data_IF_501380392090
#
_entry.id   IF_501380392090
#
_cell.length_a   1.000
_cell.length_b   1.000
_cell.length_c   1.000
_cell.angle_alpha   90.00
_cell.angle_beta   90.00
_cell.angle_gamma   90.00
#
_symmetry.space_group_name_H-M   'P 1'
#
loop_
_entity.id
_entity.type
_entity.pdbx_description
1 polymer ?
#
# COMPACT_ATOMS: atom_id res chain seq x y z
N UNK A 1 16.42 1.59 25.51
CA UNK A 1 15.14 2.11 26.33
C UNK A 1 14.42 1.36 27.45
N UNK A 2 14.66 2.40 28.48
CA UNK A 2 14.22 1.39 30.02
C UNK A 2 12.83 0.97 30.00
N UNK A 3 13.20 -0.61 29.96
CA UNK A 3 11.54 -1.37 29.85
C UNK A 3 10.36 -1.37 30.89
N UNK A 4 11.00 -0.39 32.28
CA UNK A 4 9.69 0.12 32.86
C UNK A 4 8.74 1.18 32.93
N UNK A 5 9.94 2.10 31.60
CA UNK A 5 8.89 3.49 31.13
C UNK A 5 8.35 2.88 30.28
N UNK A 6 8.10 2.17 29.33
CA UNK A 6 7.54 1.71 28.04
C UNK A 6 5.89 0.99 28.84
N UNK A 7 6.37 0.06 29.46
CA UNK A 7 5.60 -0.72 30.41
C UNK A 7 4.54 0.45 31.14
N UNK A 8 4.59 1.91 32.02
CA UNK A 8 4.02 2.50 32.34
C UNK A 8 3.15 3.34 31.40
N UNK A 9 3.69 3.70 30.22
CA UNK A 9 3.32 4.17 29.10
C UNK A 9 1.79 4.00 28.87
N UNK A 10 1.97 2.18 28.68
CA UNK A 10 1.01 1.59 28.27
C UNK A 10 -0.33 0.96 29.22
N UNK A 11 0.65 1.31 30.06
CA UNK A 11 -0.64 0.11 31.63
C UNK A 11 -2.19 0.71 31.27
N UNK A 12 -2.50 1.94 30.91
CA UNK A 12 -3.58 2.02 31.01
C UNK A 12 -4.49 1.21 29.84
N UNK A 13 -3.74 1.09 28.83
CA UNK A 13 -4.63 0.72 27.52
C UNK A 13 -4.77 -0.79 27.54
N UNK A 14 -4.13 -1.54 28.87
CA UNK A 14 -4.42 -2.91 29.19
C UNK A 14 -5.14 -3.61 30.26
N UNK A 15 -5.77 -1.93 30.81
CA UNK A 15 -6.59 -2.26 32.06
C UNK A 15 -7.90 -2.72 31.18
N UNK A 16 -8.51 -3.93 32.01
CA UNK A 16 -9.35 -4.68 31.38
C UNK A 16 -10.54 -3.55 30.85
N UNK A 17 -10.93 -2.52 31.67
CA UNK A 17 -12.10 -1.97 31.34
C UNK A 17 -12.10 -1.22 29.64
N UNK A 18 -10.39 -0.90 29.59
CA UNK A 18 -10.43 -0.11 28.35
C UNK A 18 -10.24 -1.05 27.10
N UNK A 19 -9.82 -2.71 27.72
CA UNK A 19 -9.77 -3.09 26.57
C UNK A 19 -11.64 -3.82 25.94
N UNK A 20 -12.42 -3.85 27.01
CA UNK A 20 -12.99 -4.08 26.53
C UNK A 20 -13.83 -2.96 25.59
N UNK A 21 -13.57 -1.83 26.16
CA UNK A 21 -14.40 -0.59 25.67
C UNK A 21 -13.56 -0.46 23.29
N UNK A 22 -12.47 -1.03 23.90
CA UNK A 22 -11.53 -0.51 22.47
C UNK A 22 -12.10 -2.04 21.62
N UNK A 23 -12.32 -3.32 22.49
CA UNK A 23 -12.89 -4.20 21.36
C UNK A 23 -14.52 -3.87 21.25
N UNK A 24 -15.40 -3.25 21.94
CA UNK A 24 -16.84 -2.88 21.30
C UNK A 24 -16.04 -1.96 20.18
N UNK A 25 -15.44 -0.75 20.68
CA UNK A 25 -15.33 0.01 19.38
C UNK A 25 -15.44 -0.90 18.33
N UNK A 26 -14.18 -1.38 18.60
CA UNK A 26 -13.36 -2.47 17.29
C UNK A 26 -14.73 -3.02 16.41
N UNK A 27 -15.73 -3.76 17.07
CA UNK A 27 -16.35 -4.86 16.86
C UNK A 27 -17.86 -3.78 15.72
N UNK A 28 -18.05 -2.77 16.42
CA UNK A 28 -18.99 -1.73 15.83
C UNK A 28 -18.49 -1.32 14.89
N UNK A 29 -17.18 -0.76 14.60
CA UNK A 29 -16.65 -0.15 12.98
C UNK A 29 -16.57 -1.55 11.98
N UNK A 30 -15.87 -2.87 12.18
CA UNK A 30 -16.47 -4.07 11.62
C UNK A 30 -17.56 -4.32 11.00
N UNK A 31 -18.85 -4.24 12.53
CA UNK A 31 -19.93 -4.21 11.94
C UNK A 31 -20.75 -3.19 10.66
N UNK A 32 -20.56 -1.88 11.36
CA UNK A 32 -20.69 -0.77 10.65
C UNK A 32 -20.53 -0.62 9.43
N UNK A 33 -19.12 -0.96 8.88
CA UNK A 33 -18.75 -1.19 7.73
C UNK A 33 -19.22 -2.52 6.53
N UNK A 34 -19.15 -4.06 7.43
CA UNK A 34 -19.94 -5.05 6.66
C UNK A 34 -21.11 -4.89 6.22
N UNK A 35 -22.08 -3.97 7.29
CA UNK A 35 -23.80 -3.71 7.12
C UNK A 35 -23.41 -2.71 6.49
N UNK A 36 -22.68 -1.58 5.73
CA UNK A 36 -22.59 -0.60 4.93
C UNK A 36 -22.23 -1.94 3.50
N UNK A 37 -22.05 -2.37 2.79
CA UNK A 37 -21.26 -3.14 2.24
C UNK A 37 -22.29 -4.14 1.81
N UNK A 38 -22.72 -3.90 2.67
CA UNK A 38 -24.25 -5.40 2.41
C UNK A 38 -24.88 -4.65 2.05
N UNK A 39 -25.58 -3.56 2.78
CA UNK A 39 -26.73 -2.32 2.51
C UNK A 39 -26.69 -2.02 1.21
N UNK A 40 -25.68 -1.71 0.30
CA UNK A 40 -24.97 -1.01 -0.91
C UNK A 40 -25.62 -2.35 -2.29
N UNK A 41 -24.99 -3.72 -1.95
CA UNK A 41 -24.89 -4.95 -2.19
C UNK A 41 -26.31 -5.41 -2.65
N UNK A 42 -27.15 -4.80 -1.63
CA UNK A 42 -28.65 -5.37 -1.91
C UNK A 42 -29.62 -4.27 -2.49
N UNK A 43 -29.02 -2.84 -2.48
CA UNK A 43 -29.73 -2.26 -3.46
C UNK A 43 -30.35 -2.38 -4.78
N UNK A 44 -31.42 -2.35 -5.27
CA UNK A 44 -32.23 -2.72 -6.45
C UNK A 44 -31.00 -1.97 -8.02
N UNK A 45 -30.84 -2.77 -8.87
CA UNK A 45 -30.11 -2.69 -9.93
C UNK A 45 -30.34 -1.10 -10.56
N UNK A 46 -31.34 -0.51 -11.02
CA UNK A 46 -31.70 0.42 -11.26
C UNK A 46 -30.99 1.75 -10.76
N UNK A 47 -31.06 1.51 -9.54
CA UNK A 47 -30.27 2.86 -8.17
C UNK A 47 -28.63 2.73 -8.61
N UNK A 48 -28.14 1.42 -9.22
CA UNK A 48 -26.86 0.81 -8.50
C UNK A 48 -26.45 1.47 -9.48
N UNK A 49 -24.78 2.45 -8.73
CA UNK A 49 -23.74 2.85 -8.88
C UNK A 49 -22.55 1.80 -9.04
N UNK A 50 -22.39 1.06 -9.84
CA UNK A 50 -21.56 -0.07 -9.74
C UNK A 50 -20.22 0.93 -9.40
N UNK A 51 -19.53 1.64 -9.75
CA UNK A 51 -18.25 2.19 -9.43
C UNK A 51 -18.22 2.75 -7.54
N UNK A 52 -19.45 2.49 -7.15
CA UNK A 52 -19.59 3.17 -5.42
C UNK A 52 -20.12 1.78 -5.16
N UNK A 53 -20.60 0.25 -5.42
CA UNK A 53 -20.76 -0.58 -4.72
C UNK A 53 -19.53 -1.28 -3.73
N UNK A 54 -20.30 -1.47 -2.42
CA UNK A 54 -19.71 -2.44 -1.92
C UNK A 54 -18.90 -3.80 -2.06
N UNK A 55 -17.69 -4.09 -2.03
CA UNK A 55 -16.95 -5.08 -2.59
C UNK A 55 -16.86 -4.74 -4.31
N UNK A 56 -17.23 -3.63 -4.69
CA UNK A 56 -17.02 -3.71 -5.90
C UNK A 56 -15.13 -3.54 -6.33
N UNK A 57 -14.74 -3.87 -5.75
CA UNK A 57 -13.16 -4.03 -6.70
C UNK A 57 -13.00 -5.64 -6.16
N UNK A 58 -13.51 -6.04 -5.24
CA UNK A 58 -13.30 -7.40 -5.33
C UNK A 58 -14.33 -8.41 -6.40
N UNK A 59 -15.41 -8.02 -6.47
CA UNK A 59 -16.15 -8.44 -7.71
C UNK A 59 -15.16 -8.13 -8.89
N UNK A 60 -15.20 -7.11 -9.31
CA UNK A 60 -14.16 -6.68 -11.00
C UNK A 60 -12.95 -7.24 -10.56
N UNK A 61 -12.32 -6.79 -9.94
CA UNK A 61 -10.50 -6.84 -9.88
C UNK A 61 -10.46 -8.25 -9.69
N UNK A 62 -11.30 -9.30 -8.67
CA UNK A 62 -10.46 -10.04 -7.88
C UNK A 62 -11.08 -11.50 -8.28
N UNK A 63 -12.51 -11.71 -7.34
CA UNK A 63 -13.55 -12.42 -7.75
C UNK A 63 -14.12 -13.08 -9.59
N UNK A 64 -14.54 -12.57 -10.09
CA UNK A 64 -14.84 -12.50 -11.73
C UNK A 64 -13.74 -12.85 -12.38
N UNK A 65 -12.57 -12.28 -12.04
CA UNK A 65 -11.69 -12.40 -13.05
C UNK A 65 -10.83 -13.56 -12.50
N UNK A 66 -10.61 -14.55 -11.50
CA UNK A 66 -10.14 -15.43 -11.04
C UNK A 66 -10.89 -16.56 -11.22
N UNK A 67 -12.30 -16.61 -11.07
CA UNK A 67 -13.36 -17.22 -11.77
C UNK A 67 -12.83 -17.47 -13.18
N UNK A 68 -12.74 -16.60 -13.99
CA UNK A 68 -13.05 -16.72 -15.04
C UNK A 68 -11.30 -17.72 -15.71
N UNK A 69 -10.75 -17.25 -15.06
CA UNK A 69 -8.91 -17.48 -14.92
C UNK A 69 -9.26 -19.45 -14.87
N UNK A 70 -9.67 -19.57 -13.92
CA UNK A 70 -10.44 -20.94 -13.46
C UNK A 70 -10.92 -21.79 -14.37
N UNK A 71 -12.15 -20.95 -14.98
CA UNK A 71 -13.09 -21.36 -15.58
C UNK A 71 -12.56 -21.94 -17.76
N UNK A 72 -10.86 -21.03 -17.81
CA UNK A 72 -10.56 -21.39 -18.85
C UNK A 72 -10.81 -20.00 -19.75
N UNK A 73 -11.43 -18.86 -19.01
CA UNK A 73 -11.90 -17.38 -19.86
C UNK A 73 -10.79 -16.97 -19.56
N UNK A 74 -10.57 -15.60 -20.29
CA UNK A 74 -9.57 -15.11 -20.50
C UNK A 74 -9.47 -13.91 -19.42
N UNK A 75 -9.34 -13.79 -18.89
CA UNK A 75 -9.62 -12.79 -17.60
C UNK A 75 -9.41 -11.11 -18.22
N UNK A 76 -8.91 -11.21 -18.84
CA UNK A 76 -8.17 -9.67 -19.53
C UNK A 76 -9.02 -9.24 -21.25
N UNK A 77 -9.76 -10.27 -20.86
CA UNK A 77 -10.72 -10.22 -22.99
C UNK A 77 -12.41 -9.16 -22.07
N UNK A 78 -13.06 -9.12 -23.36
CA UNK A 78 -14.13 -8.69 -23.18
C UNK A 78 -15.02 -10.14 -22.90
N UNK A 79 -14.74 -11.01 -23.63
CA UNK A 79 -15.51 -12.22 -23.18
C UNK A 79 -15.88 -12.82 -21.62
N UNK A 80 -14.58 -12.39 -20.50
CA UNK A 80 -15.59 -12.32 -19.20
C UNK A 80 -16.17 -11.07 -19.16
N UNK A 81 -16.39 -10.06 -19.86
CA UNK A 81 -17.16 -8.70 -19.30
C UNK A 81 -18.70 -9.20 -19.72
N UNK A 82 -18.63 -9.86 -21.05
CA UNK A 82 -20.10 -10.62 -21.63
C UNK A 82 -20.63 -11.71 -20.61
N UNK A 83 -19.11 -12.73 -20.52
CA UNK A 83 -19.73 -13.70 -19.30
C UNK A 83 -20.45 -13.35 -18.06
N UNK A 84 -20.04 -12.46 -17.41
CA UNK A 84 -20.52 -12.71 -16.05
C UNK A 84 -21.22 -11.24 -15.86
N UNK A 85 -21.18 -10.29 -17.14
CA UNK A 85 -22.04 -9.18 -16.58
C UNK A 85 -21.32 -7.74 -15.76
N UNK A 86 -20.38 -7.85 -16.09
CA UNK A 86 -19.56 -7.23 -15.09
C UNK A 86 -18.88 -5.78 -15.97
N UNK A 87 -19.62 -4.47 -15.46
CA UNK A 87 -19.74 -3.37 -15.86
C UNK A 87 -18.29 -2.41 -16.10
N UNK A 88 -17.25 -3.00 -15.72
CA UNK A 88 -15.82 -2.93 -15.64
C UNK A 88 -15.20 -3.57 -16.58
N UNK A 89 -13.93 -3.09 -17.43
CA UNK A 89 -13.30 -3.86 -18.06
C UNK A 89 -12.11 -4.22 -17.59
N UNK A 90 -11.26 -5.18 -18.05
CA UNK A 90 -10.22 -6.17 -17.18
C UNK A 90 -8.96 -5.52 -16.36
N UNK A 91 -8.86 -6.23 -15.24
CA UNK A 91 -7.89 -6.06 -14.52
C UNK A 91 -6.48 -6.19 -15.48
N UNK A 92 -5.68 -5.21 -15.03
CA UNK A 92 -4.71 -4.78 -15.13
C UNK A 92 -3.19 -5.30 -14.13
N UNK A 93 -3.68 -6.40 -13.84
CA UNK A 93 -2.98 -7.00 -12.44
C UNK A 93 -2.01 -8.53 -12.97
N UNK A 94 -1.02 -8.59 -12.36
CA UNK A 94 -0.33 -9.70 -12.83
C UNK A 94 -1.14 -11.43 -12.31
N UNK A 95 -1.14 -11.90 -13.84
CA UNK A 95 -1.73 -13.75 -13.04
C UNK A 95 -1.79 -14.28 -11.78
N UNK A 96 -0.47 -13.47 -11.14
CA UNK A 96 -0.41 -14.60 -9.78
C UNK A 96 -1.51 -14.03 -8.91
N UNK A 97 -2.03 -12.90 -9.19
CA UNK A 97 -3.18 -12.62 -8.29
C UNK A 97 -4.25 -13.47 -8.30
N UNK A 98 -4.63 -14.30 -9.50
CA UNK A 98 -5.45 -14.99 -9.98
C UNK A 98 -4.84 -16.85 -9.14
N UNK A 99 -3.80 -16.56 -9.14
CA UNK A 99 -3.17 -18.04 -8.80
C UNK A 99 -3.55 -17.95 -7.36
N UNK A 100 -3.29 -17.41 -6.39
CA UNK A 100 -3.59 -17.92 -5.03
C UNK A 100 -5.16 -16.92 -4.40
N UNK A 101 -5.75 -16.41 -5.57
CA UNK A 101 -7.19 -16.12 -5.11
C UNK A 101 -8.18 -17.03 -5.59
N UNK A 102 -7.32 -18.49 -6.21
CA UNK A 102 -8.36 -19.04 -6.70
C UNK A 102 -9.37 -20.17 -6.04
N UNK A 103 -8.78 -20.04 -4.31
CA UNK A 103 -9.50 -20.34 -3.54
C UNK A 103 -10.69 -19.90 -3.14
N UNK A 104 -10.52 -18.43 -3.47
CA UNK A 104 -11.72 -17.09 -3.25
C UNK A 104 -12.92 -17.46 -4.07
N UNK A 105 -12.73 -17.83 -5.22
CA UNK A 105 -13.64 -18.61 -6.52
C UNK A 105 -14.49 -19.90 -6.47
N UNK A 106 -14.10 -20.21 -5.67
CA UNK A 106 -14.79 -21.66 -5.33
C UNK A 106 -16.25 -21.53 -4.44
N UNK A 107 -16.24 -21.14 -3.66
CA UNK A 107 -17.60 -20.61 -3.00
C UNK A 107 -18.69 -20.12 -3.69
N UNK A 108 -19.69 -19.44 -3.55
CA UNK A 108 -20.60 -18.48 -4.17
C UNK A 108 -20.48 -17.54 -3.74
N UNK A 109 -20.71 -16.36 -4.90
CA UNK A 109 -20.44 -15.06 -4.73
C UNK A 109 -20.56 -14.63 -3.23
N UNK A 110 -22.03 -14.54 -2.89
CA UNK A 110 -21.79 -13.82 -1.54
C UNK A 110 -21.32 -14.40 -0.24
N UNK A 111 -21.12 -15.99 -0.56
CA UNK A 111 -19.65 -16.42 0.18
C UNK A 111 -18.59 -16.22 0.34
N UNK A 112 -17.99 -16.07 -1.04
CA UNK A 112 -16.69 -15.07 -1.35
C UNK A 112 -16.44 -13.99 -0.44
N UNK A 113 -17.27 -12.98 -0.61
CA UNK A 113 -17.65 -11.58 -0.44
C UNK A 113 -17.69 -11.46 0.95
N UNK A 114 -18.30 -12.59 1.98
CA UNK A 114 -18.11 -12.55 3.64
C UNK A 114 -16.69 -13.10 3.54
N UNK A 115 -16.48 -14.13 3.21
CA UNK A 115 -14.86 -14.62 3.48
C UNK A 115 -13.55 -13.77 3.15
N UNK A 116 -13.90 -12.63 1.84
CA UNK A 116 -13.09 -11.75 1.46
C UNK A 116 -12.86 -10.91 2.41
N UNK A 117 -14.51 -10.19 3.25
CA UNK A 117 -14.17 -9.07 4.08
C UNK A 117 -13.72 -9.59 5.31
N UNK A 118 -13.85 -10.88 5.84
CA UNK A 118 -12.97 -11.35 7.05
C UNK A 118 -11.54 -11.15 7.06
N UNK A 119 -11.35 -11.91 5.57
CA UNK A 119 -9.79 -11.82 5.50
C UNK A 119 -8.78 -10.26 5.26
N UNK A 120 -9.76 -9.67 4.76
CA UNK A 120 -9.20 -8.15 4.77
C UNK A 120 -9.14 -7.83 5.81
N UNK A 121 -10.21 -7.78 7.29
CA UNK A 121 -10.40 -7.52 8.13
C UNK A 121 -8.96 -8.03 9.31
N UNK A 122 -8.96 -9.54 9.21
CA UNK A 122 -7.76 -9.97 9.94
C UNK A 122 -6.57 -9.21 9.48
N UNK A 123 -6.55 -9.07 7.80
CA UNK A 123 -5.34 -8.12 7.12
C UNK A 123 -4.77 -6.74 8.26
N UNK A 124 -5.96 -6.39 8.28
CA UNK A 124 -5.82 -4.88 9.03
C UNK A 124 -5.18 -4.96 10.39
N UNK A 125 -5.62 -6.27 11.18
CA UNK A 125 -5.61 -6.32 12.43
C UNK A 125 -3.81 -7.34 12.53
N UNK A 126 -3.19 -7.81 11.40
CA UNK A 126 -1.62 -8.23 11.16
C UNK A 126 -1.40 -7.25 10.82
N UNK A 127 -1.54 -6.20 10.28
CA UNK A 127 -0.96 -5.21 10.13
C UNK A 127 -0.74 -4.51 11.36
N UNK A 128 -1.55 -4.35 12.07
CA UNK A 128 -1.21 -3.36 13.70
C UNK A 128 -0.66 -4.36 14.39
N UNK A 129 -0.88 -5.48 13.93
CA UNK A 129 0.08 -6.64 15.00
C UNK A 129 1.37 -6.47 14.56
N UNK A 130 2.30 -6.20 13.30
CA UNK A 130 3.62 -6.16 12.79
C UNK A 130 3.80 -5.12 13.13
N UNK A 131 3.36 -3.40 12.75
CA UNK A 131 3.60 -2.41 13.29
C UNK A 131 4.33 -2.56 14.75
N UNK A 132 3.79 -3.04 15.41
CA UNK A 132 4.45 -3.55 17.40
C UNK A 132 5.46 -4.81 17.33
N UNK A 133 5.16 -5.43 16.46
CA UNK A 133 6.40 -6.30 16.32
C UNK A 133 7.52 -5.82 16.18
N UNK A 134 7.67 -5.52 14.73
CA UNK A 134 8.39 -5.08 14.01
C UNK A 134 9.46 -3.68 14.17
N UNK A 135 8.85 -2.78 15.55
CA UNK A 135 9.49 -1.71 16.16
C UNK A 135 10.30 -2.84 17.16
N UNK A 136 10.26 -3.74 17.46
CA UNK A 136 11.04 -4.87 18.58
C UNK A 136 10.32 -4.64 19.71
N UNK A 137 9.27 -4.41 19.99
CA UNK A 137 8.54 -4.27 21.26
C UNK A 137 7.84 -5.17 21.58
N UNK A 138 7.67 -5.61 23.15
CA UNK A 138 6.68 -6.93 23.27
C UNK A 138 5.19 -6.43 23.07
N UNK A 139 4.57 -7.37 22.85
CA UNK A 139 3.08 -7.58 22.45
C UNK A 139 1.97 -7.04 23.79
N UNK A 140 1.45 -5.74 23.35
CA UNK A 140 0.94 -5.06 24.21
C UNK A 140 -1.10 -4.91 23.99
N UNK A 141 -1.19 -6.52 24.77
CA UNK A 141 -2.59 -6.54 24.14
C UNK A 141 -3.73 -5.49 23.51
N UNK A 142 -3.56 -4.24 24.58
CA UNK A 142 -4.72 -2.83 24.17
C UNK A 142 -3.96 -2.14 23.49
N UNK A 143 -3.04 -2.04 23.37
CA UNK A 143 -2.53 -0.95 22.01
C UNK A 143 -2.94 -1.67 20.66
N UNK A 144 -2.53 -3.00 20.65
CA UNK A 144 -2.82 -4.09 19.22
C UNK A 144 -4.63 -3.39 19.10
N UNK A 145 -5.18 -4.00 19.78
CA UNK A 145 -6.60 -3.26 19.44
C UNK A 145 -7.29 -2.48 19.08
N UNK A 146 -6.15 -1.17 20.48
CA UNK A 146 -6.32 0.17 19.30
C UNK A 146 -6.22 0.84 18.23
N UNK A 147 -4.97 0.08 17.87
CA UNK A 147 -4.09 0.21 16.71
C UNK A 147 -5.02 0.00 15.47
N UNK A 148 -5.54 -1.81 15.75
CA UNK A 148 -6.26 -2.31 14.65
C UNK A 148 -7.95 -1.29 14.64
N UNK A 149 -8.50 -1.11 15.75
CA UNK A 149 -9.58 -0.55 15.43
C UNK A 149 -9.27 1.31 14.68
N UNK A 150 -7.93 1.66 14.65
CA UNK A 150 -7.33 2.73 14.30
C UNK A 150 -7.65 2.48 12.43
N UNK A 151 -7.44 1.12 12.29
CA UNK A 151 -6.96 0.64 10.61
C UNK A 151 -8.51 0.59 10.24
N UNK A 152 -9.24 -0.22 11.22
CA UNK A 152 -10.62 0.08 11.02
C UNK A 152 -11.29 1.32 10.43
N UNK A 153 -11.14 1.95 11.31
CA UNK A 153 -12.07 3.68 11.17
C UNK A 153 -11.14 4.10 10.55
N UNK A 154 -9.97 3.86 9.99
CA UNK A 154 -8.74 4.87 8.94
C UNK A 154 -9.50 4.81 7.83
N UNK A 155 -9.43 5.53 6.80
CA UNK A 155 -9.41 6.15 5.37
C UNK A 155 -9.48 5.15 4.64
N UNK A 156 -8.31 4.83 4.70
CA UNK A 156 -7.61 3.70 3.62
C UNK A 156 -8.11 2.18 4.15
N UNK A 157 -8.44 2.13 5.51
CA UNK A 157 -8.40 1.16 5.97
C UNK A 157 -10.14 0.66 5.65
N UNK A 158 -11.16 1.61 5.87
CA UNK A 158 -12.47 1.35 5.71
C UNK A 158 -12.67 1.35 4.12
N UNK A 159 -12.12 1.64 3.34
CA UNK A 159 -12.45 1.91 2.13
C UNK A 159 -11.58 0.48 1.52
N UNK A 160 -10.74 -0.19 2.29
CA UNK A 160 -10.31 -1.58 2.01
C UNK A 160 -11.34 -2.84 1.93
N UNK A 161 -11.94 -2.43 3.30
CA UNK A 161 -13.25 -3.23 3.59
C UNK A 161 -14.39 -3.07 2.91
N UNK A 162 -14.81 -1.64 2.38
CA UNK A 162 -16.01 -1.21 1.52
C UNK A 162 -15.44 -2.09 -0.10
N UNK A 163 -14.69 -1.37 -0.47
CA UNK A 163 -14.84 -1.78 -1.60
C UNK A 163 -13.85 -3.08 -2.42
N UNK A 164 -13.57 -3.70 -0.91
CA UNK A 164 -12.88 -5.16 -0.96
C UNK A 164 -11.19 -5.11 -2.08
N UNK A 165 -10.68 -4.29 -1.77
CA UNK A 165 -9.30 -4.36 -2.89
C UNK A 165 -8.57 -4.83 -2.22
N UNK A 166 -7.25 -5.97 -2.44
CA UNK A 166 -6.25 -6.40 -2.01
C UNK A 166 -5.10 -6.11 -1.34
N UNK A 167 -5.37 -4.56 -1.41
CA UNK A 167 -4.30 -3.74 -0.89
C UNK A 167 -3.49 -4.19 0.36
N UNK A 168 -4.60 -4.77 0.94
CA UNK A 168 -3.79 -5.05 2.44
C UNK A 168 -2.70 -6.54 2.06
N UNK A 169 -2.88 -6.85 1.03
CA UNK A 169 -2.07 -8.00 1.04
C UNK A 169 -0.51 -7.33 0.50
N UNK A 170 -1.07 -6.76 -0.76
CA UNK A 170 0.11 -6.07 -1.34
C UNK A 170 1.09 -5.31 -0.12
N UNK A 171 0.51 -4.61 0.68
CA UNK A 171 1.05 -4.39 2.08
C UNK A 171 2.07 -4.85 2.51
N UNK A 172 1.50 -5.94 2.88
CA UNK A 172 1.91 -7.13 3.84
C UNK A 172 2.99 -7.64 3.12
N UNK A 173 2.92 -7.84 1.92
CA UNK A 173 4.24 -8.46 1.02
C UNK A 173 5.02 -7.47 0.77
N UNK A 174 5.28 -5.91 0.57
CA UNK A 174 5.75 -5.39 0.73
C UNK A 174 6.46 -4.99 1.81
N UNK A 175 6.00 -4.87 3.23
CA UNK A 175 6.53 -4.65 4.54
C UNK A 175 7.73 -5.97 4.71
N UNK A 176 6.49 -6.80 4.64
CA UNK A 176 8.03 -8.14 4.82
C UNK A 176 8.99 -8.27 4.06
N UNK A 177 8.70 -7.88 2.64
CA UNK A 177 9.94 -7.74 1.90
C UNK A 177 11.13 -6.60 2.24
N UNK A 178 10.34 -5.53 2.71
CA UNK A 178 11.68 -4.69 3.34
C UNK A 178 11.93 -5.08 4.43
N UNK A 179 11.33 -5.90 5.64
CA UNK A 179 11.69 -5.78 7.19
C UNK A 179 12.54 -7.00 7.18
N UNK A 180 12.45 -8.31 5.99
CA UNK A 180 13.06 -9.45 6.04
C UNK A 180 14.17 -9.38 4.77
N UNK A 181 14.47 -8.49 4.44
CA UNK A 181 15.69 -8.34 3.18
C UNK A 181 16.75 -8.88 3.45
N UNK A 182 17.67 -8.01 4.49
CA UNK A 182 18.92 -9.01 4.84
C UNK A 182 19.01 -10.09 5.95
N UNK A 183 17.62 -10.16 6.60
CA UNK A 183 17.99 -11.40 7.56
C UNK A 183 17.66 -13.21 7.44
N UNK A 184 16.20 -12.54 6.40
CA UNK A 184 15.43 -14.08 6.04
C UNK A 184 14.91 -13.45 4.42
N UNK A 185 16.24 -13.95 3.51
CA UNK A 185 16.51 -13.59 2.14
C UNK A 185 15.11 -13.85 1.17
N UNK A 186 14.73 -15.18 1.70
CA UNK A 186 13.42 -16.31 1.01
C UNK A 186 12.24 -15.67 1.77
N UNK A 187 12.24 -15.30 3.21
CA UNK A 187 10.79 -14.63 3.45
C UNK A 187 10.58 -13.44 2.62
N UNK A 188 11.29 -12.28 2.41
CA UNK A 188 11.64 -11.18 1.51
C UNK A 188 11.14 -11.43 -0.08
N UNK A 189 11.57 -12.27 -0.26
CA UNK A 189 11.34 -12.81 -1.58
C UNK A 189 9.85 -13.45 -1.72
N UNK A 190 9.04 -13.96 -0.96
CA UNK A 190 7.60 -14.36 -0.56
C UNK A 190 7.16 -12.65 -0.78
N UNK A 191 7.84 -12.17 0.47
CA UNK A 191 6.91 -10.65 0.55
C UNK A 191 6.72 -10.00 -0.71
N UNK A 192 7.89 -10.17 -1.68
CA UNK A 192 7.98 -9.91 -2.91
C UNK A 192 6.60 -10.17 -3.97
N UNK A 193 6.95 -11.91 -4.08
CA UNK A 193 5.82 -12.27 -4.81
C UNK A 193 4.28 -12.31 -4.42
N UNK A 194 4.02 -11.43 -3.06
CA UNK A 194 2.72 -10.91 -2.76
C UNK A 194 2.83 -9.69 -3.50
N UNK A 195 3.44 -8.93 -2.91
CA UNK A 195 3.69 -7.45 -3.79
C UNK A 195 3.52 -7.09 -5.29
N UNK A 196 3.57 -8.70 -5.98
CA UNK A 196 4.24 -8.58 -7.45
C UNK A 196 2.48 -8.41 -8.50
N UNK A 197 1.14 -9.24 -7.71
CA UNK A 197 -0.01 -8.77 -7.93
C UNK A 197 -0.28 -7.48 -8.41
N UNK A 198 0.58 -6.33 -7.91
CA UNK A 198 0.16 -4.66 -8.62
C UNK A 198 1.93 -4.37 -9.20
N UNK A 199 1.99 -4.22 -9.96
CA UNK A 199 3.42 -3.92 -10.90
C UNK A 199 4.14 -2.67 -9.96
N UNK A 200 3.11 -1.26 -9.41
CA UNK A 200 3.37 -0.44 -9.23
C UNK A 200 4.26 -0.28 -7.90
N UNK A 201 3.74 -1.62 -7.27
CA UNK A 201 4.14 -2.01 -5.62
C UNK A 201 5.92 -2.74 -6.44
N UNK A 202 5.65 -3.75 -7.34
CA UNK A 202 6.79 -4.85 -7.01
C UNK A 202 8.42 -4.16 -7.86
N UNK A 203 8.03 -3.12 -8.94
CA UNK A 203 8.88 -2.30 -9.42
C UNK A 203 9.84 -1.84 -8.73
N UNK A 204 8.83 -0.61 -7.81
CA UNK A 204 9.78 0.51 -7.25
C UNK A 204 10.96 -0.38 -5.96
N UNK A 205 9.86 -1.73 -5.61
CA UNK A 205 10.01 -2.34 -4.26
C UNK A 205 11.89 -2.94 -4.79
N UNK A 206 11.07 -3.46 -6.21
CA UNK A 206 13.34 -4.30 -6.38
C UNK A 206 13.84 -3.50 -6.29
N UNK A 207 14.06 -1.58 -7.06
CA UNK A 207 14.90 -0.96 -7.14
C UNK A 207 15.58 -0.31 -5.45
N UNK A 208 14.38 0.05 -4.73
CA UNK A 208 14.39 -0.01 -3.59
C UNK A 208 15.36 -0.90 -2.36
N UNK A 209 14.59 -2.47 -2.88
CA UNK A 209 15.41 -3.57 -1.66
C UNK A 209 17.46 -3.90 -3.00
N UNK A 210 17.17 -3.38 -4.19
CA UNK A 210 18.32 -2.93 -4.56
C UNK A 210 19.52 -1.98 -3.80
N UNK A 211 19.37 -0.68 -3.75
CA UNK A 211 19.51 0.19 -2.87
C UNK A 211 19.95 -0.12 -1.21
N UNK A 212 18.91 -1.09 -0.56
CA UNK A 212 19.26 -1.45 0.43
C UNK A 212 20.36 -2.66 0.99
N UNK A 213 21.27 -2.76 -0.58
CA UNK A 213 21.89 -3.60 -0.60
C UNK A 213 21.48 -5.56 -0.29
N UNK A 214 20.24 -5.56 -0.13
CA UNK A 214 19.05 -6.65 -0.19
C UNK A 214 18.85 -7.92 -1.40
N UNK A 215 20.65 -7.71 -2.25
CA UNK A 215 20.83 -8.56 -3.54
C UNK A 215 20.23 -10.04 -3.51
N UNK A 216 20.48 -11.04 -2.44
CA UNK A 216 19.67 -11.87 -2.77
C UNK A 216 18.39 -12.30 -2.55
N UNK A 217 18.14 -11.27 -1.19
CA UNK A 217 16.42 -11.32 -1.71
C UNK A 217 16.21 -10.85 -2.81
N UNK A 218 16.33 -9.60 -3.35
CA UNK A 218 15.86 -9.59 -4.96
C UNK A 218 15.82 -10.25 -6.01
N UNK A 219 17.47 -11.11 -5.91
CA UNK A 219 17.22 -12.42 -6.55
C UNK A 219 16.28 -13.72 -6.48
N UNK A 220 16.10 -14.30 -5.49
CA UNK A 220 14.63 -15.43 -4.59
C UNK A 220 13.49 -14.63 -4.73
N UNK A 221 13.32 -13.09 -5.33
CA UNK A 221 11.75 -12.42 -5.27
C UNK A 221 11.76 -12.58 -6.69
N UNK A 222 12.66 -11.97 -7.42
CA UNK A 222 12.47 -12.67 -8.87
C UNK A 222 12.61 -13.53 -9.18
N UNK A 223 13.07 -14.51 -9.37
CA UNK A 223 12.81 -16.30 -9.52
C UNK A 223 11.36 -16.19 -9.18
N UNK A 224 10.83 -16.14 -7.92
CA UNK A 224 9.77 -16.39 -7.31
C UNK A 224 8.70 -15.71 -8.55
N UNK A 225 8.75 -14.50 -8.74
CA UNK A 225 7.83 -13.59 -8.97
C UNK A 225 7.88 -13.84 -11.05
N UNK A 226 8.95 -14.30 -11.13
CA UNK A 226 8.73 -14.71 -12.94
C UNK A 226 8.30 -15.93 -12.91
N UNK A 227 8.60 -17.38 -11.77
CA UNK A 227 8.28 -18.33 -11.99
C UNK A 227 6.63 -17.97 -11.99
N UNK A 228 6.13 -17.52 -11.01
CA UNK A 228 4.46 -17.51 -10.63
C UNK A 228 3.88 -16.51 -11.87
N UNK A 229 4.52 -15.96 -12.39
CA UNK A 229 4.10 -15.06 -13.94
C UNK A 229 3.81 -16.24 -14.73
N UNK A 230 5.17 -17.19 -14.79
CA UNK A 230 5.33 -18.31 -16.29
C UNK A 230 4.05 -19.28 -16.14
N UNK A 231 3.79 -19.85 -14.38
CA UNK A 231 2.76 -20.20 -14.07
C UNK A 231 1.47 -19.59 -14.89
N UNK A 232 1.29 -18.44 -14.13
CA UNK A 232 -0.16 -17.93 -14.71
C UNK A 232 -0.13 -17.71 -15.95
N UNK A 233 0.92 -17.02 -16.76
CA UNK A 233 0.91 -17.05 -18.46
C UNK A 233 0.86 -18.52 -18.93
N UNK A 234 1.27 -19.43 -18.24
CA UNK A 234 1.22 -20.83 -18.92
C UNK A 234 -0.30 -21.83 -18.97
N UNK A 235 -0.86 -21.38 -17.88
CA UNK A 235 -2.32 -21.69 -17.66
C UNK A 235 -3.39 -20.82 -18.56
N UNK A 236 -3.04 -19.68 -18.89
CA UNK A 236 -3.62 -18.89 -19.74
C UNK A 236 -3.63 -19.40 -21.50
N UNK A 237 -2.07 -19.80 -21.51
CA UNK A 237 -2.47 -20.12 -22.68
C UNK A 237 -2.50 -21.20 -23.53
N UNK A 238 -3.02 -22.05 -22.20
CA UNK A 238 -3.67 -23.38 -22.40
C UNK A 238 -5.14 -22.91 -23.17
N UNK A 239 -5.75 -21.99 -23.24
CA UNK A 239 -6.64 -21.84 -23.57
C UNK A 239 -7.14 -20.30 -24.20
N UNK A 240 -6.05 -19.39 -24.00
CA UNK A 240 -6.33 -17.90 -24.81
C UNK A 240 -4.92 -18.11 -25.64
N UNK A 241 -4.96 -17.42 -27.03
CA UNK A 241 -3.55 -16.94 -27.34
C UNK A 241 -2.56 -15.80 -26.72
N UNK A 242 -1.51 -15.84 -26.26
CA UNK A 242 -0.82 -14.82 -26.07
C UNK A 242 -0.61 -13.25 -26.05
N UNK A 243 -1.03 -13.72 -27.36
CA UNK A 243 -1.23 -12.11 -28.25
C UNK A 243 -2.28 -11.45 -27.74
N UNK A 244 -3.77 -11.78 -27.19
CA UNK A 244 -4.74 -11.71 -26.88
C UNK A 244 -4.77 -11.36 -25.15
N UNK A 245 -4.15 -12.31 -24.86
CA UNK A 245 -4.08 -11.48 -23.35
C UNK A 245 -3.19 -10.33 -23.24
N UNK A 246 -2.07 -10.00 -24.43
CA UNK A 246 -1.20 -9.06 -23.86
C UNK A 246 -1.86 -7.60 -24.60
N UNK A 247 -2.72 -7.96 -25.76
CA UNK A 247 -3.93 -6.94 -26.33
C UNK A 247 -4.62 -6.62 -25.37
N UNK A 248 -5.23 -7.37 -23.84
CA UNK A 248 -6.39 -7.43 -23.25
C UNK A 248 -5.68 -6.60 -21.69
N UNK A 249 -4.44 -7.08 -21.71
CA UNK A 249 -3.95 -5.82 -20.45
C UNK A 249 -3.85 -4.69 -21.20
N UNK A 250 -3.70 -4.56 -22.46
CA UNK A 250 -3.02 -3.04 -22.55
C UNK A 250 -4.66 -2.09 -23.10
N UNK A 251 -5.67 -2.75 -23.39
CA UNK A 251 -7.03 -2.20 -23.69
C UNK A 251 -7.44 -1.56 -22.35
N UNK A 252 -7.45 -2.74 -21.17
CA UNK A 252 -7.91 -2.60 -20.17
C UNK A 252 -6.79 -0.91 -19.23
N UNK A 253 -6.00 -0.94 -19.39
CA UNK A 253 -4.54 0.02 -19.25
C UNK A 253 -5.35 1.12 -20.18
N UNK A 254 -5.86 1.45 -21.20
CA UNK A 254 -6.50 2.20 -21.91
C UNK A 254 -7.53 2.69 -21.22
N UNK A 255 -8.37 1.86 -20.89
CA UNK A 255 -9.84 2.51 -20.38
C UNK A 255 -9.38 2.91 -19.25
N UNK A 256 -8.82 2.36 -18.43
CA UNK A 256 -7.85 2.97 -17.12
C UNK A 256 -8.21 4.51 -17.41
N UNK A 257 -7.09 4.92 -17.85
CA UNK A 257 -7.00 6.20 -18.26
C UNK A 257 -8.01 7.10 -18.92
N UNK A 258 -9.01 6.55 -19.59
CA UNK A 258 -10.64 7.40 -19.48
C UNK A 258 -11.35 7.09 -18.59
N UNK A 259 -11.29 6.82 -17.53
CA UNK A 259 -12.23 6.95 -15.81
C UNK A 259 -11.63 8.25 -14.94
N UNK A 260 -12.83 9.21 -14.98
CA UNK A 260 -12.94 10.70 -14.20
C UNK A 260 -11.46 9.90 -12.70
N UNK A 261 -11.84 9.06 -12.05
CA UNK A 261 -11.38 8.80 -10.52
C UNK A 261 -9.99 8.79 -11.09
N UNK A 262 -9.09 8.37 -12.26
CA UNK A 262 -8.03 7.60 -12.58
C UNK A 262 -7.36 8.89 -13.39
N UNK A 263 -7.66 10.19 -14.07
CA UNK A 263 -7.55 11.58 -14.58
C UNK A 263 -6.67 11.68 -13.77
N UNK A 264 -5.64 12.83 -13.49
CA UNK A 264 -4.76 13.42 -12.70
C UNK A 264 -4.94 14.36 -12.31
N UNK A 265 -5.63 15.42 -13.32
CA UNK A 265 -6.17 16.49 -12.71
C UNK A 265 -7.54 16.67 -11.81
N UNK A 266 -8.78 16.06 -12.32
CA UNK A 266 -9.67 15.86 -11.71
C UNK A 266 -9.96 14.56 -10.59
N UNK A 267 -8.81 13.43 -10.02
CA UNK A 267 -8.99 12.77 -9.37
C UNK A 267 -8.92 13.07 -7.84
N UNK A 268 -10.11 12.82 -7.33
CA UNK A 268 -9.97 12.53 -5.67
C UNK A 268 -9.33 12.08 -4.68
N UNK A 269 -8.60 10.91 -5.21
CA UNK A 269 -8.23 9.19 -5.08
C UNK A 269 -6.43 9.07 -4.97
N UNK A 270 -6.12 10.07 -5.87
CA UNK A 270 -4.47 10.04 -6.42
C UNK A 270 -3.84 10.20 -5.31
N UNK A 271 -2.14 10.28 -5.16
CA UNK A 271 -1.56 10.05 -3.93
C UNK A 271 -0.54 10.85 -4.77
N UNK A 272 -0.04 10.29 -5.32
CA UNK A 272 1.45 10.01 -6.44
C UNK A 272 1.48 11.70 -6.86
N UNK A 273 3.06 11.75 -6.93
CA UNK A 273 3.34 13.10 -7.46
C UNK A 273 2.86 13.71 -8.53
N UNK A 274 2.72 13.17 -9.58
CA UNK A 274 1.94 13.55 -10.99
C UNK A 274 0.47 13.79 -10.94
N UNK A 275 0.12 13.02 -9.90
CA UNK A 275 -1.34 13.74 -9.46
C UNK A 275 -1.79 14.95 -9.02
N UNK A 276 -1.15 15.29 -7.96
CA UNK A 276 -0.87 15.98 -7.40
C UNK A 276 -0.33 17.32 -8.16
N UNK A 277 0.63 17.55 -8.97
CA UNK A 277 1.29 17.99 -9.60
C UNK A 277 0.21 18.77 -10.32
N UNK A 278 -0.06 17.79 -11.49
CA UNK A 278 -1.47 18.11 -12.28
C UNK A 278 -2.83 18.43 -11.78
N UNK A 279 -3.03 18.08 -10.53
CA UNK A 279 -4.08 19.05 -9.69
C UNK A 279 -4.12 20.63 -9.64
N UNK A 280 -2.60 21.18 -9.47
CA UNK A 280 -2.20 22.50 -8.94
C UNK A 280 -2.53 23.20 -10.13
N UNK A 281 -1.33 22.63 -11.14
CA UNK A 281 -1.20 23.10 -12.36
C UNK A 281 -2.25 23.32 -13.41
N UNK A 282 -3.36 22.59 -13.44
CA UNK A 282 -4.50 22.08 -14.02
C UNK A 282 -3.96 21.64 -15.42
N UNK A 283 -3.02 20.61 -15.34
CA UNK A 283 -2.06 20.15 -16.93
C UNK A 283 -2.13 18.94 -16.20
N UNK A 284 -2.43 17.74 -17.92
CA UNK A 284 -2.29 16.39 -17.71
C UNK A 284 -0.78 16.13 -18.62
N UNK A 285 0.07 15.66 -17.64
CA UNK A 285 1.17 15.39 -18.38
C UNK A 285 1.44 14.54 -19.41
N UNK A 286 2.22 13.99 -19.88
CA UNK A 286 2.51 13.25 -20.95
C UNK A 286 2.93 11.49 -20.52
N UNK A 287 3.60 10.50 -21.01
CA UNK A 287 4.26 9.88 -21.14
C UNK A 287 5.94 9.93 -20.77
N UNK A 288 6.06 10.91 -21.14
CA UNK A 288 7.62 11.22 -20.67
C UNK A 288 7.76 12.02 -19.42
N UNK A 289 7.03 12.30 -18.69
CA UNK A 289 6.93 13.11 -18.00
C UNK A 289 6.54 12.30 -16.64
N UNK A 290 5.67 11.03 -17.05
CA UNK A 290 5.34 10.48 -15.95
C UNK A 290 6.79 9.29 -16.12
N UNK A 291 7.17 9.30 -16.83
CA UNK A 291 8.54 8.41 -16.70
C UNK A 291 9.77 9.22 -16.61
N UNK A 292 10.05 10.26 -16.73
CA UNK A 292 10.82 11.26 -16.04
C UNK A 292 10.63 11.35 -14.48
N UNK A 293 9.36 11.81 -14.11
CA UNK A 293 9.55 11.80 -12.60
C UNK A 293 9.35 10.56 -11.63
N UNK A 294 8.85 9.59 -12.26
CA UNK A 294 8.78 8.37 -11.71
C UNK A 294 10.69 8.07 -11.04
N UNK A 295 11.93 8.59 -12.36
CA UNK A 295 12.99 8.03 -12.16
C UNK A 295 13.69 9.11 -11.29
N UNK A 296 13.31 10.36 -11.54
CA UNK A 296 13.62 11.09 -10.50
C UNK A 296 13.38 10.97 -8.78
N UNK A 297 12.32 10.45 -9.16
CA UNK A 297 11.85 9.69 -7.32
C UNK A 297 12.11 8.32 -6.55
N UNK A 298 12.74 7.82 -7.93
CA UNK A 298 13.20 6.54 -7.46
C UNK A 298 14.90 6.43 -7.39
N UNK A 299 15.35 7.49 -8.29
CA UNK A 299 17.06 7.93 -8.44
C UNK A 299 17.18 8.21 -6.78
N UNK A 300 16.93 9.18 -6.96
CA UNK A 300 17.22 10.50 -5.65
C UNK A 300 17.24 9.42 -4.33
N UNK A 301 15.96 9.19 -3.96
CA UNK A 301 15.67 8.22 -3.03
C UNK A 301 16.44 7.13 -2.59
N UNK A 302 16.37 6.48 -3.92
CA UNK A 302 17.17 5.31 -3.93
C UNK A 302 18.62 4.98 -3.67
N UNK A 303 19.52 6.20 -4.00
CA UNK A 303 20.88 6.80 -4.00
C UNK A 303 20.89 7.34 -2.52
N UNK A 304 20.31 8.25 -2.01
CA UNK A 304 20.03 8.52 -0.30
C UNK A 304 20.32 7.39 0.83
N UNK A 305 19.27 6.31 0.32
CA UNK A 305 18.71 5.31 1.23
C UNK A 305 20.30 4.33 1.28
N UNK A 306 21.05 4.18 -0.55
CA UNK A 306 21.91 3.49 -0.35
C UNK A 306 22.85 3.40 0.73
N UNK A 307 23.50 5.11 0.68
CA UNK A 307 23.98 5.74 1.49
C UNK A 307 23.83 5.97 3.10
N UNK A 308 22.84 6.08 3.34
CA UNK A 308 21.94 6.01 4.77
C UNK A 308 22.04 4.60 5.35
N UNK A 309 21.81 3.37 4.33
CA UNK A 309 21.91 2.42 4.54
C UNK A 309 22.98 1.32 5.49
N UNK A 310 24.07 2.50 5.13
CA UNK A 310 25.44 1.70 5.63
C UNK A 310 25.84 2.38 7.48
N UNK A 311 24.87 3.38 7.89
CA UNK A 311 24.78 3.64 9.16
C UNK A 311 23.58 3.41 9.62
N UNK A 312 22.40 2.96 9.03
CA UNK A 312 21.24 2.70 9.73
C UNK A 312 21.34 1.74 10.58
N UNK A 313 21.30 1.93 12.04
CA UNK A 313 20.82 1.06 13.09
C UNK A 313 19.59 0.10 13.28
N UNK A 314 18.78 0.78 12.73
CA UNK A 314 17.40 0.00 12.52
C UNK A 314 16.92 -0.84 11.00
N UNK A 315 17.62 -1.43 10.45
CA UNK A 315 16.95 -1.88 9.37
C UNK A 315 15.96 -2.34 8.81
N UNK A 316 15.08 -2.66 9.84
CA UNK A 316 13.66 -3.32 9.65
C UNK A 316 12.81 -2.25 9.01
N UNK A 317 11.45 -2.91 8.74
CA UNK A 317 9.97 -2.16 8.27
C UNK A 317 9.97 -1.30 8.69
N UNK A 318 10.41 -0.59 10.12
CA UNK A 318 9.89 0.65 10.83
C UNK A 318 11.15 1.94 10.74
N UNK A 319 12.32 1.47 10.31
CA UNK A 319 13.82 1.84 10.08
C UNK A 319 13.66 3.05 8.98
N UNK A 320 14.40 4.21 9.08
CA UNK A 320 14.40 5.26 7.84
C UNK A 320 14.15 4.92 7.09
N UNK A 321 15.46 4.21 5.92
CA UNK A 321 15.40 3.34 4.72
C UNK A 321 14.27 2.81 4.36
N UNK A 322 13.40 2.24 4.97
CA UNK A 322 12.26 1.46 4.66
C UNK A 322 11.01 2.19 4.87
N UNK A 323 10.81 3.01 5.87
CA UNK A 323 10.47 4.73 5.70
C UNK A 323 10.57 5.43 4.30
N UNK A 324 11.67 5.73 3.29
CA UNK A 324 12.02 6.27 2.20
C UNK A 324 11.65 5.63 1.43
N UNK A 325 11.74 4.06 1.94
CA UNK A 325 10.92 3.01 0.50
C UNK A 325 9.19 3.01 0.32
N UNK A 326 8.63 2.77 1.48
CA UNK A 326 6.83 3.07 1.71
C UNK A 326 6.85 4.43 0.98
N UNK A 327 7.41 5.83 1.37
CA UNK A 327 6.89 6.92 0.60
C UNK A 327 7.66 7.22 -0.76
N UNK A 328 8.56 6.56 -1.42
CA UNK A 328 8.97 6.62 -2.85
C UNK A 328 7.73 5.87 -3.56
N UNK A 329 7.73 4.48 -2.81
CA UNK A 329 6.87 3.80 -3.68
C UNK A 329 5.46 4.66 -3.62
N UNK A 330 5.13 5.12 -2.96
CA UNK A 330 3.26 5.82 -2.92
C UNK A 330 3.48 6.85 -3.84
N UNK A 331 4.78 7.42 -3.88
CA UNK A 331 4.74 9.14 -4.35
C UNK A 331 5.36 9.31 -5.91
N UNK A 332 6.39 7.81 -6.50
CA UNK A 332 6.85 7.72 -7.89
C UNK A 332 5.98 7.39 -8.56
N UNK A 333 4.61 6.87 -8.37
CA UNK A 333 3.68 5.90 -9.62
C UNK A 333 2.94 6.16 -8.86
N UNK A 334 1.74 6.09 -9.82
CA UNK A 334 0.47 5.64 -9.62
C UNK A 334 -0.18 5.06 -8.65
N UNK A 335 -1.12 5.82 -7.58
CA UNK A 335 -1.30 5.21 -6.66
C UNK A 335 -2.41 5.57 -5.81
N UNK A 336 -3.39 5.00 -5.05
CA UNK A 336 -5.06 5.51 -4.57
C UNK A 336 -4.76 6.19 -3.25
N UNK A 337 -5.47 6.40 -2.47
CA UNK A 337 -5.80 6.75 -1.11
C UNK A 337 -5.86 5.38 -0.27
N UNK A 338 -6.28 4.44 -0.80
CA UNK A 338 -6.24 3.03 -0.16
C UNK A 338 -4.75 2.68 0.06
N UNK A 339 -3.65 2.92 -0.36
CA UNK A 339 -2.52 1.88 -0.53
C UNK A 339 -1.75 2.95 0.08
N UNK A 340 -2.26 4.43 0.81
CA UNK A 340 -1.79 4.34 2.25
C UNK A 340 -1.42 4.06 3.31
N UNK A 341 -2.16 2.64 3.47
CA UNK A 341 -1.99 1.82 4.22
C UNK A 341 -0.45 1.03 4.17
N UNK A 342 0.46 1.37 3.08
CA UNK A 342 1.81 1.19 3.24
C UNK A 342 2.41 1.96 4.20
N UNK A 343 2.10 2.94 4.58
CA UNK A 343 2.47 4.14 6.01
C UNK A 343 2.45 3.67 7.27
N UNK A 344 1.18 2.28 7.28
CA UNK A 344 0.99 1.92 8.39
C UNK A 344 2.12 1.42 9.63
N UNK A 345 2.80 0.77 9.02
CA UNK A 345 3.95 0.18 9.51
C UNK A 345 5.09 1.10 10.21
N UNK A 346 5.66 1.87 9.26
CA UNK A 346 6.30 2.78 9.51
C UNK A 346 5.74 3.98 10.67
N UNK A 347 4.67 4.11 10.48
CA UNK A 347 3.88 5.32 11.56
C UNK A 347 3.75 4.61 12.70
N UNK A 348 3.49 3.50 12.52
CA UNK A 348 3.06 2.80 13.87
C UNK A 348 4.57 2.73 15.11
N UNK A 349 5.39 2.48 13.94
CA UNK A 349 7.00 2.10 14.77
C UNK A 349 7.25 4.35 14.87
N UNK A 350 7.06 4.92 14.06
CA UNK A 350 7.54 5.89 14.42
C UNK A 350 7.18 6.60 15.70
N UNK A 351 5.56 6.97 15.57
CA UNK A 351 4.92 7.38 16.32
C UNK A 351 4.81 7.55 17.70
N UNK A 352 4.88 5.75 18.03
CA UNK A 352 4.57 5.10 19.59
C UNK A 352 5.80 4.14 19.96
N UNK A 353 6.67 4.19 19.32
CA UNK A 353 8.09 3.29 19.39
C UNK A 353 9.21 4.56 19.31
N UNK A 354 9.15 5.44 18.80
CA UNK A 354 10.47 6.05 18.39
C UNK A 354 11.60 5.25 17.38
N UNK A 355 11.03 4.53 16.37
CA UNK A 355 11.58 3.58 15.74
C UNK A 355 12.87 3.95 14.81
N UNK A 356 12.80 5.33 14.68
CA UNK A 356 14.03 6.26 13.78
C UNK A 356 14.40 6.79 15.11
N UNK A 357 16.03 6.03 15.00
CA UNK A 357 16.81 6.85 16.40
C UNK A 357 16.69 8.45 16.30
N UNK A 358 17.14 9.21 17.60
CA UNK A 358 17.24 10.50 17.29
C UNK A 358 18.75 11.01 16.65
N UNK A 359 19.60 10.25 16.54
CA UNK A 359 20.97 10.10 16.19
C UNK A 359 20.68 10.24 14.44
N UNK A 360 19.83 9.54 14.14
CA UNK A 360 19.54 9.27 12.66
C UNK A 360 18.08 10.93 12.27
N UNK A 361 17.60 10.51 13.16
CA UNK A 361 16.38 12.42 12.72
C UNK A 361 15.88 12.58 14.11
N UNK A 362 16.43 14.50 14.12
CA UNK A 362 15.59 15.32 15.59
C UNK A 362 14.17 14.97 15.64
N UNK A 363 14.34 14.87 17.04
CA UNK A 363 12.77 14.67 17.32
C UNK A 363 11.85 15.64 16.63
N UNK A 364 11.95 17.07 16.40
CA UNK A 364 11.21 18.27 15.59
C UNK A 364 10.52 17.11 14.32
N UNK A 365 11.55 16.74 13.68
CA UNK A 365 11.24 16.13 12.23
C UNK A 365 10.22 14.46 12.40
N UNK A 366 10.68 13.94 13.53
CA UNK A 366 9.55 12.55 14.00
C UNK A 366 8.51 13.20 13.98
N UNK A 367 8.13 14.15 14.83
CA UNK A 367 6.75 14.53 15.78
C UNK A 367 6.10 15.13 14.09
N UNK A 368 6.84 15.45 13.20
CA UNK A 368 6.35 16.27 11.98
C UNK A 368 5.81 15.30 10.84
N UNK A 369 6.73 14.17 11.20
CA UNK A 369 6.57 12.90 10.11
C UNK A 369 5.73 12.29 10.97
N UNK A 370 5.53 11.83 12.08
CA UNK A 370 4.25 11.30 12.46
C UNK A 370 2.99 11.26 12.25
N UNK A 371 2.89 13.21 12.49
CA UNK A 371 1.46 13.77 11.98
C UNK A 371 1.00 14.03 10.24
N UNK A 372 1.92 13.81 9.67
CA UNK A 372 2.10 13.96 7.73
C UNK A 372 1.27 12.78 7.48
N UNK A 373 2.44 11.58 8.19
CA UNK A 373 1.59 10.34 7.94
C UNK A 373 0.14 10.36 8.47
N UNK A 374 -0.20 10.44 9.54
CA UNK A 374 -1.17 10.45 9.92
C UNK A 374 -2.58 11.06 9.14
N UNK A 375 -2.76 12.24 8.40
CA UNK A 375 -2.90 13.00 8.04
C UNK A 375 -3.87 12.21 6.27
N UNK A 376 -3.37 11.47 5.41
CA UNK A 376 -3.53 9.92 4.62
C UNK A 376 -4.51 9.10 5.63
N UNK A 377 -4.36 8.92 6.70
CA UNK A 377 -5.44 7.96 7.23
C UNK A 377 -6.32 8.64 7.65
N UNK A 378 -6.72 9.31 7.96
CA UNK A 378 -7.32 10.50 8.64
C UNK A 378 -8.69 11.13 8.09
N UNK A 379 -8.02 11.50 6.32
CA UNK A 379 -8.65 12.62 5.65
C UNK A 379 -9.75 11.96 4.81
N UNK A 380 -11.08 11.72 5.55
CA UNK A 380 -12.55 11.63 5.14
C UNK A 380 -12.39 12.76 4.54
N UNK A 381 -11.92 13.81 4.51
CA UNK A 381 -12.83 14.78 3.55
C UNK A 381 -12.33 15.08 2.21
N UNK A 382 -11.51 14.58 1.77
CA UNK A 382 -11.16 13.72 0.16
C UNK A 382 -11.72 12.86 -0.35
N UNK A 383 -13.62 12.40 0.36
CA UNK A 383 -13.83 11.20 -0.29
C UNK A 383 -15.18 11.82 -0.91
N UNK A 384 -14.88 11.02 -2.05
CA UNK A 384 -16.26 11.64 -3.61
C UNK A 384 -17.41 11.78 -2.27
N UNK A 385 -18.02 10.83 -1.85
CA UNK A 385 -19.20 11.08 -0.59
C UNK A 385 -19.55 12.57 -0.23
N UNK A 386 -18.28 12.83 0.75
CA UNK A 386 -18.21 14.01 1.35
C UNK A 386 -18.41 14.91 0.09
N UNK A 387 -17.38 15.18 -0.65
CA UNK A 387 -17.01 16.22 -1.44
C UNK A 387 -18.22 16.63 -2.18
N UNK A 388 -19.24 15.30 -2.60
CA UNK A 388 -20.65 15.94 -3.06
C UNK A 388 -21.78 16.18 -2.61
N UNK A 389 -21.77 16.04 -1.39
CA UNK A 389 -22.73 16.02 -0.16
C UNK A 389 -22.75 17.82 0.25
N UNK A 390 -21.13 18.15 0.03
CA UNK A 390 -20.61 19.98 0.62
C UNK A 390 -21.11 20.66 -0.64
N UNK A 391 -21.52 19.74 -1.46
CA UNK A 391 -21.74 20.64 -3.12
C UNK A 391 -20.56 21.38 -3.71
N UNK A 392 -18.83 20.69 -3.34
CA UNK A 392 -17.61 21.35 -3.69
C UNK A 392 -17.86 21.01 -5.33
N UNK A 393 -17.47 22.20 -6.11
CA UNK A 393 -16.74 22.17 -7.30
C UNK A 393 -15.52 21.42 -7.84
N UNK A 394 -15.16 20.35 -8.55
CA UNK A 394 -14.56 19.52 -8.34
C UNK A 394 -13.28 20.63 -9.42
N UNK A 395 -13.29 21.48 -9.67
CA UNK A 395 -12.56 22.99 -10.17
C UNK A 395 -12.04 23.65 -9.86
N UNK A 396 -12.91 23.27 -8.26
CA UNK A 396 -12.48 25.18 -7.10
C UNK A 396 -10.80 24.74 -6.82
N UNK A 397 -10.74 25.37 -6.26
CA UNK A 397 -9.89 25.44 -5.35
C UNK A 397 -9.78 24.61 -3.76
N UNK A 398 -10.77 24.97 -3.54
CA UNK A 398 -11.31 24.22 -1.85
C UNK A 398 -11.20 22.51 -2.60
N UNK A 399 -11.35 22.10 -3.35
CA UNK A 399 -12.06 20.71 -3.69
C UNK A 399 -10.34 20.28 -3.71
N UNK A 400 -9.42 20.86 -5.06
CA UNK A 400 -7.82 20.58 -5.72
C UNK A 400 -7.12 20.73 -4.21
N UNK A 401 -7.45 21.46 -3.23
CA UNK A 401 -6.39 21.81 -1.97
C UNK A 401 -7.26 20.42 -1.30
N UNK A 402 -8.17 19.96 -0.84
CA UNK A 402 -8.59 19.14 -0.13
C UNK A 402 -8.32 17.42 -0.47
N UNK A 403 -8.57 17.72 -2.17
CA UNK A 403 -7.75 15.98 -3.00
C UNK A 403 -6.62 16.01 -3.00
N UNK A 404 -5.81 17.14 -3.12
CA UNK A 404 -4.04 16.95 -2.89
C UNK A 404 -3.45 17.02 -1.65
N UNK A 405 -4.28 17.26 -0.66
CA UNK A 405 -3.78 17.76 0.85
C UNK A 405 -2.65 16.10 1.55
N UNK A 406 -3.48 14.60 0.75
CA UNK A 406 -2.87 13.57 1.48
C UNK A 406 -1.43 13.34 0.11
N UNK A 407 -1.60 13.73 -0.69
CA UNK A 407 0.10 13.30 -1.58
C UNK A 407 0.96 14.59 -1.25
N UNK A 408 0.73 15.78 -0.93
CA UNK A 408 1.12 16.66 -0.35
C UNK A 408 1.64 16.31 0.90
N UNK A 409 0.84 15.80 1.56
CA UNK A 409 1.49 15.33 3.03
C UNK A 409 2.55 14.29 2.76
N UNK A 410 2.51 13.36 2.50
CA UNK A 410 3.15 12.20 1.36
C UNK A 410 4.65 12.80 1.56
N UNK A 411 4.81 13.86 0.07
CA UNK A 411 5.94 14.43 -0.22
C UNK A 411 6.48 15.35 0.60
N UNK A 412 6.16 15.63 1.41
CA UNK A 412 6.55 16.66 2.41
C UNK A 412 7.42 15.46 3.44
N UNK A 413 6.66 14.53 4.04
CA UNK A 413 6.92 13.68 4.63
C UNK A 413 8.16 13.12 3.87
N UNK A 414 8.12 12.58 2.50
CA UNK A 414 9.65 12.20 1.80
C UNK A 414 11.06 13.00 1.79
N UNK A 415 10.63 14.25 1.43
CA UNK A 415 11.31 15.76 1.69
C UNK A 415 12.18 15.26 3.29
N UNK A 416 11.57 15.39 4.53
CA UNK A 416 12.06 15.25 5.81
C UNK A 416 13.13 13.76 5.59
N UNK A 417 12.39 12.85 5.41
CA UNK A 417 13.37 11.50 5.49
C UNK A 417 14.41 11.53 4.79
N UNK A 418 14.41 12.03 3.16
CA UNK A 418 15.74 12.47 2.66
C UNK A 418 16.53 13.47 2.63
N UNK A 419 16.09 14.40 3.79
CA UNK A 419 17.16 15.27 4.21
C UNK A 419 17.41 14.88 5.84
N UNK A 420 17.26 13.64 6.34
CA UNK A 420 17.05 12.95 7.61
C UNK A 420 18.66 11.86 6.68
N UNK A 421 18.22 11.02 5.88
CA UNK A 421 19.12 10.39 5.22
C UNK A 421 20.28 10.59 4.85
N UNK A 422 20.51 12.20 4.02
CA UNK A 422 21.30 12.68 3.83
C UNK A 422 22.23 13.27 4.70
N UNK A 423 21.73 14.04 5.68
CA UNK A 423 22.48 14.01 6.80
C UNK A 423 23.57 12.78 7.80
N UNK A 424 22.77 11.66 7.60
CA UNK A 424 23.24 10.37 8.10
C UNK A 424 24.49 10.01 7.09
N UNK A 425 24.27 10.02 6.00
CA UNK A 425 25.36 9.91 5.07
C UNK A 425 26.56 10.92 4.81
N UNK A 426 26.34 11.95 5.27
CA UNK A 426 27.63 12.98 5.21
C UNK A 426 28.14 12.74 6.61
N UNK A 427 27.67 11.87 7.80
CA UNK A 427 28.61 12.06 9.20
C UNK A 427 29.43 10.23 8.61
N UNK A 428 29.98 9.87 7.11
CA UNK A 428 30.77 9.07 7.22
C UNK A 428 32.25 9.74 7.39
N UNK A 429 32.84 9.75 8.16
CA UNK A 429 34.08 10.17 8.63
C UNK A 429 34.91 9.52 7.27
N UNK A 430 35.59 9.73 6.56
CA UNK A 430 36.78 9.05 5.52
C UNK A 430 37.87 8.50 6.14
N UNK A 431 38.16 8.99 7.78
CA UNK A 431 39.63 8.31 8.32
C UNK A 431 39.20 7.03 8.37
N UNK A 432 37.90 6.10 8.49
CA UNK A 432 37.87 4.86 8.86
C UNK A 432 37.96 3.90 7.85
N UNK A 433 38.04 4.44 6.49
CA UNK A 433 38.10 3.45 5.28
C UNK A 433 39.82 3.54 4.98
N UNK A 434 41.03 4.25 5.73
CA UNK A 434 42.34 4.35 4.98
C UNK A 434 42.70 3.27 5.93
N UNK A 435 42.20 3.24 7.08
CA UNK A 435 43.14 2.52 8.34
C UNK A 435 42.62 0.88 8.02
N UNK A 436 41.55 0.81 7.76
CA UNK A 436 41.53 -0.83 7.15
C UNK A 436 41.85 -1.26 6.08
N UNK A 437 42.08 -0.64 5.07
CA UNK A 437 42.86 -0.84 3.96
C UNK A 437 44.62 -0.98 4.39
N UNK A 438 45.05 -0.43 5.19
CA UNK A 438 46.37 -0.31 5.81
C UNK A 438 46.57 -1.36 6.20
N UNK A 439 45.60 -2.26 7.18
CA UNK A 439 45.64 -3.70 8.25
C UNK A 439 45.51 -4.32 7.31
N UNK A 440 45.28 -4.78 6.53
CA UNK A 440 44.94 -5.95 5.12
C UNK A 440 45.78 -6.33 4.34
N UNK A 441 47.50 -5.38 4.43
CA UNK A 441 48.28 -5.87 3.63
C UNK A 441 49.40 -6.30 4.37
#
# INVERSE_FOLDING_TARGET
MNESADNARFALLNHSRVVVLLLLGLVVGVAATGYRTYRQYSMPSDTFDWNNRGHSDFHNGVYFPTLAFREGVNPYSNAMVDRYLIPRSSPIYSPVVFIWHAPLSVPALNEADILFFLLNTAMLGLLAWMGIRMSNQRHHRGLWILLFAILVYSRPGHVTLFTGYFTAELVIGSIVALHFGSTRPFLSGLGMLLASGKPTYVLPLIVLLLCRQNYRAVAIGLALCVAGGLIGLGWLASFSNPMEVVAGINEGRMALHGDAAEDPVNTWTRLDTVGVVSKIMGWKPNDFVYLGSMLVLLVVPGWLMFKASLNERNRGATGLTATIACLTILVSIYHHAYDSLLMVVPWIGITFFGSIDRAEMPEWARRTLAVLLAVPLANYLSTRAFLQKAGLDPQGYVWESITSANGVCLLLALVIVLWSAWKLSTKINPAVTEDQVASGS
#
